data_IF_612797379051
#
_entry.id   IF_612797379051
#
_cell.length_a   1.000
_cell.length_b   1.000
_cell.length_c   1.000
_cell.angle_alpha   90.00
_cell.angle_beta   90.00
_cell.angle_gamma   90.00
#
_symmetry.space_group_name_H-M   'P 1'
#
loop_
_entity.id
_entity.type
_entity.pdbx_description
1 polymer ?
#
# COMPACT_ATOMS: atom_id res chain seq x y z
N UNK A 1 -1.98 1.77 2.98
CA UNK A 1 -3.32 2.48 2.69
C UNK A 1 -4.44 3.26 4.15
N UNK A 2 -4.53 4.63 3.69
CA UNK A 2 -5.17 5.76 4.36
C UNK A 2 -5.55 7.09 3.53
N UNK A 3 -6.74 7.81 4.35
CA UNK A 3 -6.76 8.83 3.24
C UNK A 3 -5.63 9.83 2.74
N UNK A 4 -4.49 9.41 3.26
CA UNK A 4 -3.49 9.53 3.04
C UNK A 4 -2.82 9.67 1.36
N UNK A 5 -3.63 8.35 0.83
CA UNK A 5 -2.91 7.43 -0.09
C UNK A 5 -4.26 7.64 -0.93
N UNK A 6 -3.79 7.83 -2.72
CA UNK A 6 -4.48 7.83 -3.30
C UNK A 6 -3.98 6.67 -4.64
N UNK A 7 -4.78 5.94 -5.30
CA UNK A 7 -4.50 5.35 -6.10
C UNK A 7 -2.93 4.94 -6.68
N UNK A 8 -1.95 5.95 -7.31
CA UNK A 8 -0.97 5.78 -7.51
C UNK A 8 -0.18 5.24 -6.54
N UNK A 9 -0.20 5.57 -5.49
CA UNK A 9 0.67 4.62 -4.39
C UNK A 9 0.28 3.20 -4.29
N UNK A 10 -0.46 2.80 -4.69
CA UNK A 10 -1.09 0.79 -4.76
C UNK A 10 0.03 0.57 -6.15
N UNK A 11 -0.05 2.17 -7.01
CA UNK A 11 0.34 1.12 -8.48
C UNK A 11 1.85 0.99 -8.23
N UNK A 12 2.41 1.92 -7.74
CA UNK A 12 3.92 1.98 -7.14
C UNK A 12 4.12 1.27 -6.49
N UNK A 13 3.78 0.76 -5.04
CA UNK A 13 3.54 -0.95 -4.50
C UNK A 13 3.95 -1.86 -5.04
N UNK A 14 2.31 -2.21 -6.23
CA UNK A 14 2.97 -3.00 -6.93
C UNK A 14 4.23 -3.27 -8.13
N UNK A 15 4.67 -2.27 -8.66
CA UNK A 15 5.44 -2.55 -9.09
C UNK A 15 7.41 -2.54 -8.51
N UNK A 16 6.93 -2.55 -7.32
CA UNK A 16 8.20 -2.40 -6.34
C UNK A 16 8.02 -4.38 -6.01
N UNK A 17 6.50 -4.60 -5.81
CA UNK A 17 6.54 -5.76 -5.13
C UNK A 17 6.84 -6.69 -6.45
N UNK A 18 6.53 -6.67 -7.99
CA UNK A 18 6.59 -6.54 -9.25
C UNK A 18 7.61 -8.33 -9.06
N UNK A 19 7.47 -9.57 -9.09
CA UNK A 19 8.44 -10.73 -9.70
C UNK A 19 8.94 -10.96 -8.30
N UNK A 20 8.54 -10.39 -7.29
CA UNK A 20 9.32 -10.61 -5.57
C UNK A 20 8.87 -12.06 -5.15
N UNK A 21 7.74 -12.40 -5.61
CA UNK A 21 6.77 -13.14 -4.72
C UNK A 21 6.36 -12.99 -3.34
N UNK A 22 6.32 -13.81 -1.99
CA UNK A 22 5.65 -13.66 -1.15
C UNK A 22 6.39 -12.86 -0.47
N UNK A 23 6.04 -11.92 0.14
CA UNK A 23 7.05 -10.80 1.20
C UNK A 23 7.44 -11.44 2.55
N UNK A 24 8.41 -11.22 3.30
CA UNK A 24 8.72 -11.53 4.43
C UNK A 24 7.80 -11.34 5.59
N UNK A 25 7.08 -9.81 5.52
CA UNK A 25 6.08 -9.05 6.57
C UNK A 25 4.60 -9.46 6.45
N UNK A 26 3.94 -9.35 7.24
CA UNK A 26 2.45 -9.29 7.04
C UNK A 26 2.15 -8.20 6.23
N UNK A 27 2.04 -7.92 5.35
CA UNK A 27 1.56 -6.63 4.48
C UNK A 27 0.30 -6.55 4.72
N UNK A 28 -0.62 -5.39 5.02
CA UNK A 28 -2.08 -4.93 4.87
C UNK A 28 -2.37 -4.12 4.33
N UNK A 29 -3.08 -3.82 2.77
CA UNK A 29 -3.43 -2.89 1.58
C UNK A 29 -5.16 -2.87 2.21
N UNK A 30 -5.27 -1.71 2.25
CA UNK A 30 -6.52 -1.02 2.25
C UNK A 30 -6.64 0.18 0.99
N UNK A 31 -7.47 -0.01 0.25
CA UNK A 31 -7.67 1.14 -0.98
C UNK A 31 -8.35 2.19 -0.02
N UNK A 32 -8.21 3.20 -0.54
CA UNK A 32 -9.05 4.62 -0.05
C UNK A 32 -10.84 4.60 -0.16
N UNK A 33 -10.62 4.07 -1.56
CA UNK A 33 -12.01 4.29 -2.42
C UNK A 33 -12.28 2.44 -3.04
N UNK A 34 -13.95 2.28 -3.05
CA UNK A 34 -14.61 1.63 -4.17
C UNK A 34 -13.71 1.56 -5.88
N UNK A 35 -13.95 2.94 -5.88
CA UNK A 35 -13.12 3.04 -7.38
C UNK A 35 -11.59 2.67 -7.81
N UNK A 36 -11.19 3.07 -6.59
CA UNK A 36 -9.43 2.68 -6.52
C UNK A 36 -9.16 1.10 -6.65
N UNK A 37 -9.91 0.49 -5.55
CA UNK A 37 -9.76 -1.13 -5.73
C UNK A 37 -10.94 -1.67 -7.24
N UNK A 38 -11.99 -1.14 -7.56
CA UNK A 38 -11.90 -1.64 -9.56
C UNK A 38 -10.82 -1.87 -10.18
N UNK A 39 -10.23 -0.15 -10.25
CA UNK A 39 -9.36 0.42 -11.11
C UNK A 39 -8.28 -0.85 -10.91
N UNK A 40 -7.74 -0.97 -9.56
CA UNK A 40 -6.52 -1.37 -9.46
C UNK A 40 -6.62 -3.25 -9.97
N UNK A 41 -8.04 -3.71 -9.69
CA UNK A 41 -7.96 -4.87 -9.90
C UNK A 41 -8.46 -5.22 -11.41
N UNK A 42 -8.87 -4.06 -12.46
CA UNK A 42 -8.93 -4.21 -13.94
C UNK A 42 -7.55 -4.35 -14.42
N UNK A 43 -6.55 -3.34 -13.25
CA UNK A 43 -5.14 -3.29 -13.49
C UNK A 43 -4.31 -4.47 -13.31
N UNK A 44 -5.16 -5.70 -13.07
CA UNK A 44 -4.17 -6.59 -12.28
C UNK A 44 -3.24 -6.64 -11.17
N UNK A 45 -3.39 -5.49 -10.03
CA UNK A 45 -2.41 -5.57 -9.02
C UNK A 45 -3.17 -6.05 -7.78
N UNK A 46 -4.22 -6.44 -8.10
CA UNK A 46 -5.17 -7.18 -6.67
C UNK A 46 -4.19 -8.72 -6.85
N UNK A 47 -4.34 -8.93 -8.37
CA UNK A 47 -3.43 -10.43 -8.56
C UNK A 47 -1.99 -10.17 -8.15
N UNK A 48 -1.21 -9.56 -8.37
CA UNK A 48 0.06 -9.17 -7.70
C UNK A 48 0.39 -8.87 -6.51
N UNK A 49 -0.89 -8.41 -5.57
CA UNK A 49 -1.07 -8.40 -3.93
C UNK A 49 -0.98 -9.88 -3.20
N UNK A 50 -1.64 -10.29 -3.81
CA UNK A 50 -2.23 -11.82 -3.50
C UNK A 50 -0.79 -12.88 -3.40
N UNK A 51 -0.10 -12.56 -4.96
CA UNK A 51 1.08 -13.32 -4.89
C UNK A 51 1.89 -13.10 -3.74
N UNK A 52 1.67 -11.48 -3.08
CA UNK A 52 3.17 -11.29 -2.51
C UNK A 52 2.61 -11.28 -1.07
N UNK A 53 1.15 -12.28 -1.03
CA UNK A 53 0.88 -12.67 0.28
C UNK A 53 0.00 -11.50 1.09
N UNK A 54 -0.57 -10.38 0.21
CA UNK A 54 -0.77 -9.45 1.06
C UNK A 54 -2.16 -9.28 1.65
N UNK A 55 -2.30 -8.94 2.70
CA UNK A 55 -4.04 -9.03 3.12
C UNK A 55 -4.90 -7.90 2.95
N UNK A 56 -5.80 -7.60 1.89
CA UNK A 56 -6.41 -7.13 1.14
C UNK A 56 -7.51 -6.62 1.94
N UNK A 57 -7.85 -5.31 2.43
CA UNK A 57 -8.90 -4.86 3.27
C UNK A 57 -10.31 -4.79 2.84
N UNK A 58 -11.03 -4.64 2.87
CA UNK A 58 -12.17 -3.38 1.74
C UNK A 58 -12.26 -2.07 2.14
N UNK A 59 -12.36 -1.37 0.95
CA UNK A 59 -12.03 0.12 1.00
C UNK A 59 -12.71 0.90 2.78
N UNK A 60 -11.74 1.54 2.90
CA UNK A 60 -11.96 2.55 4.56
C UNK A 60 -10.66 2.80 5.51
N UNK A 61 -11.40 3.04 6.44
CA UNK A 61 -10.29 3.65 7.24
C UNK A 61 -9.27 2.19 7.84
N UNK A 62 -9.78 1.03 7.67
CA UNK A 62 -9.03 0.23 8.41
C UNK A 62 -7.95 0.25 9.28
N UNK A 63 -6.68 -0.28 9.31
CA UNK A 63 -5.69 -0.39 10.75
C UNK A 63 -5.58 1.32 10.84
N UNK A 64 -5.61 2.47 10.12
CA UNK A 64 -5.64 3.78 10.73
C UNK A 64 -6.33 3.96 11.70
N UNK A 65 -7.44 3.49 11.56
CA UNK A 65 -8.29 4.29 13.29
C UNK A 65 -8.23 2.84 14.44
N UNK A 66 -7.82 1.74 13.77
CA UNK A 66 -7.73 0.62 15.07
C UNK A 66 -8.54 0.14 15.88
N UNK A 67 -9.81 0.79 15.39
CA UNK A 67 -11.17 0.49 16.12
C UNK A 67 -11.63 -1.00 15.89
N UNK A 68 -11.43 -1.58 14.87
CA UNK A 68 -11.75 -2.81 14.14
C UNK A 68 -10.17 -4.10 13.85
N UNK A 69 -9.70 -4.18 12.88
CA UNK A 69 -8.38 -4.72 12.88
C UNK A 69 -7.59 -4.17 13.76
N UNK A 70 -6.46 -4.56 14.69
CA UNK A 70 -5.20 -4.36 15.16
C UNK A 70 -3.81 -5.55 14.42
N UNK A 71 -2.68 -4.56 14.46
CA UNK A 71 -1.59 -5.48 14.37
C UNK A 71 -1.18 -6.59 15.81
N UNK A 72 -0.79 -7.82 15.29
CA UNK A 72 0.07 -8.57 16.50
C UNK A 72 0.84 -7.04 17.71
N UNK A 73 0.19 -7.98 18.73
CA UNK A 73 1.07 -6.75 20.19
C UNK A 73 2.30 -7.18 19.82
N UNK A 74 3.06 -5.87 20.61
CA UNK A 74 4.25 -5.50 20.37
C UNK A 74 5.06 -5.27 18.83
N UNK A 75 4.80 -5.55 17.90
CA UNK A 75 4.40 -5.36 16.56
C UNK A 75 5.21 -4.08 16.22
N UNK A 76 6.64 -3.83 15.29
CA UNK A 76 7.10 -3.11 14.61
C UNK A 76 6.63 -2.98 13.28
N UNK A 77 5.96 -1.61 13.11
CA UNK A 77 4.85 -1.57 11.89
C UNK A 77 5.07 -0.14 10.91
N UNK A 78 5.40 -0.23 9.90
CA UNK A 78 6.09 1.02 8.84
C UNK A 78 4.09 1.17 8.25
N UNK A 79 4.09 2.72 8.01
CA UNK A 79 2.37 3.08 7.98
C UNK A 79 2.60 4.25 7.06
N UNK A 80 1.55 4.05 6.24
CA UNK A 80 1.11 5.37 5.07
C UNK A 80 -0.09 5.81 5.92
N UNK A 81 -0.39 5.83 7.10
CA UNK A 81 -1.19 6.53 8.09
C UNK A 81 -0.95 7.72 8.34
N UNK A 82 -2.00 8.43 9.12
CA UNK A 82 -1.38 9.89 9.66
C UNK A 82 -1.02 10.31 11.22
N UNK A 83 -1.31 8.91 11.99
CA UNK A 83 -0.88 9.21 13.33
C UNK A 83 -0.68 7.77 13.49
N UNK A 84 0.99 7.90 14.61
CA UNK A 84 1.41 6.67 15.51
C UNK A 84 1.56 6.62 16.58
N UNK A 85 0.15 7.31 17.40
CA UNK A 85 0.55 7.15 18.63
C UNK A 85 0.37 6.16 19.35
N UNK A 86 0.64 5.83 20.73
CA UNK A 86 1.04 4.49 21.36
C UNK A 86 -0.34 3.73 21.45
N UNK A 87 -0.30 2.45 21.24
CA UNK A 87 -1.52 1.72 21.05
C UNK A 87 -2.61 2.04 19.99
N UNK A 88 -2.35 2.91 18.91
CA UNK A 88 -3.44 3.02 17.98
C UNK A 88 -3.34 2.12 16.86
N UNK A 89 -2.74 0.91 16.39
CA UNK A 89 -2.70 0.31 16.00
C UNK A 89 -2.84 -1.32 16.32
N UNK A 90 -2.39 -1.40 17.73
CA UNK A 90 -2.76 -2.52 18.86
C UNK A 90 -1.48 -2.73 19.30
N UNK A 91 -1.99 -3.09 20.57
CA UNK A 91 -1.78 -2.98 21.50
C UNK A 91 0.37 -2.78 22.04
N UNK A 92 1.48 -2.15 22.64
CA UNK A 92 2.56 -2.69 22.70
C UNK A 92 3.05 -2.01 21.31
N UNK A 93 2.35 -1.79 19.87
CA UNK A 93 3.09 -1.48 18.76
C UNK A 93 3.62 0.09 18.86
N UNK A 94 5.10 -0.44 17.96
CA UNK A 94 5.78 0.98 17.84
C UNK A 94 5.89 1.03 16.10
N UNK A 95 5.35 2.36 15.79
CA UNK A 95 4.83 2.74 14.58
C UNK A 95 5.39 3.82 13.80
N UNK A 96 5.73 3.55 12.80
CA UNK A 96 6.49 4.05 12.11
C UNK A 96 6.30 4.74 11.22
N UNK A 97 6.06 6.26 10.46
CA UNK A 97 5.32 6.48 9.40
C UNK A 97 6.04 7.16 8.32
N UNK A 98 5.76 6.90 6.92
CA UNK A 98 6.25 7.65 5.49
C UNK A 98 5.52 7.04 4.44
N UNK A 99 6.46 7.70 3.49
CA UNK A 99 5.71 7.16 2.25
C UNK A 99 5.85 5.62 1.45
N UNK A 100 4.54 5.56 0.98
CA UNK A 100 4.23 3.93 0.43
C UNK A 100 5.32 3.47 -0.07
N UNK A 101 6.05 4.15 -1.11
CA UNK A 101 7.22 3.30 -1.66
C UNK A 101 7.76 3.10 -1.07
N UNK A 102 8.06 3.89 0.32
CA UNK A 102 9.28 3.13 1.23
C UNK A 102 8.28 2.13 2.08
N UNK A 103 7.52 2.08 2.65
CA UNK A 103 6.19 0.61 3.03
C UNK A 103 6.45 -0.27 1.85
N UNK A 104 6.82 0.15 0.81
CA UNK A 104 6.52 -1.05 -0.25
C UNK A 104 8.11 -1.89 -0.24
N UNK A 105 9.02 -1.04 0.30
CA UNK A 105 10.79 -1.38 -0.03
C UNK A 105 10.63 -2.17 1.43
N UNK A 106 10.37 -1.51 2.56
CA UNK A 106 9.94 -2.28 3.82
C UNK A 106 9.37 -3.54 4.10
N UNK A 107 8.41 -3.76 3.68
CA UNK A 107 7.86 -4.92 3.06
C UNK A 107 8.49 -6.08 2.30
N UNK A 108 9.08 -5.49 1.55
CA UNK A 108 9.75 -6.42 0.74
C UNK A 108 10.96 -6.79 1.32
N UNK A 109 11.65 -6.07 2.13
CA UNK A 109 12.89 -6.48 2.64
C UNK A 109 13.10 -7.39 4.08
N UNK A 110 11.62 -6.67 4.94
CA UNK A 110 11.46 -6.96 6.22
C UNK A 110 12.22 -6.68 7.25
N UNK A 111 12.66 -4.90 6.88
CA UNK A 111 13.40 -4.32 7.98
C UNK A 111 13.20 -2.62 7.20
N UNK A 112 13.60 -1.37 8.15
CA UNK A 112 13.75 -0.17 7.40
C UNK A 112 14.91 -0.27 6.43
N UNK A 113 14.85 0.45 5.01
CA UNK A 113 16.44 0.13 3.96
C UNK A 113 17.20 1.11 4.94
N UNK A 114 17.98 1.27 3.92
CA UNK A 114 19.15 2.09 4.08
C UNK A 114 18.70 3.21 3.02
N UNK A 115 19.34 4.39 3.34
CA UNK A 115 19.07 5.71 2.25
C UNK A 115 19.94 5.09 0.73
N UNK A 116 20.73 4.31 0.56
CA UNK A 116 21.30 3.95 -0.52
C UNK A 116 20.32 2.73 -0.98
N UNK A 117 19.84 1.69 -0.45
CA UNK A 117 18.80 0.74 -1.09
C UNK A 117 17.70 1.13 -0.94
N UNK A 118 17.38 2.17 -0.31
CA UNK A 118 15.58 3.18 -1.42
C UNK A 118 16.24 3.59 -2.71
N UNK A 119 17.26 4.44 -2.99
CA UNK A 119 17.79 5.24 -3.43
C UNK A 119 18.27 4.48 -5.09
N UNK A 120 18.52 3.05 -4.78
CA UNK A 120 18.63 2.59 -5.83
C UNK A 120 17.53 1.73 -6.05
N UNK A 121 16.97 0.98 -5.29
CA UNK A 121 15.87 0.25 -5.80
C UNK A 121 14.06 0.74 -5.94
N UNK A 122 13.98 1.58 -5.23
CA UNK A 122 13.11 1.94 -5.79
C UNK A 122 12.54 3.02 -7.09
N UNK A 123 14.14 3.46 -7.47
CA UNK A 123 13.73 4.61 -8.93
C UNK A 123 14.26 3.49 -9.88
N UNK A 124 14.97 2.23 -9.45
CA UNK A 124 15.00 1.64 -10.61
C UNK A 124 13.55 0.46 -10.85
N UNK A 125 12.66 -0.33 -9.99
CA UNK A 125 11.64 -0.53 -9.94
C UNK A 125 10.35 0.47 -10.83
N UNK A 126 10.54 1.32 -10.77
CA UNK A 126 9.80 2.42 -11.21
C UNK A 126 10.22 2.88 -13.01
N UNK A 127 11.37 2.69 -13.00
CA UNK A 127 11.81 3.11 -14.29
C UNK A 127 11.31 3.10 -15.39
N UNK A 128 10.92 3.82 -15.93
CA UNK A 128 9.64 4.34 -17.03
C UNK A 128 8.91 3.73 -17.31
N UNK A 129 8.04 3.78 -15.94
CA UNK A 129 6.95 3.22 -15.17
C UNK A 129 5.64 4.56 -15.12
N UNK A 130 6.71 5.51 -14.27
CA UNK A 130 6.36 6.73 -13.56
C UNK A 130 5.03 7.32 -14.50
N UNK A 131 5.04 7.57 -15.44
CA UNK A 131 3.72 8.31 -15.76
C UNK A 131 2.37 7.62 -15.54
N UNK A 132 2.57 6.03 -15.50
CA UNK A 132 1.54 5.33 -15.47
C UNK A 132 0.93 5.18 -14.15
N UNK A 133 1.98 4.99 -13.52
CA UNK A 133 2.05 4.77 -12.00
C UNK A 133 1.30 5.82 -11.28
N UNK A 134 1.68 6.94 -11.53
CA UNK A 134 1.29 8.25 -10.58
C UNK A 134 -0.22 8.96 -11.50
N UNK A 135 -0.71 7.85 -12.17
CA UNK A 135 -1.97 8.59 -13.15
C UNK A 135 -2.97 8.80 -12.35
N UNK A 136 -3.86 9.66 -12.10
CA UNK A 136 -5.20 9.74 -11.28
C UNK A 136 -6.35 9.06 -11.83
N UNK A 137 -7.21 8.80 -10.91
CA UNK A 137 -8.53 8.34 -11.32
C UNK A 137 -9.01 9.43 -12.11
N UNK A 138 -9.76 10.12 -13.35
CA UNK A 138 -9.97 11.02 -14.10
C UNK A 138 -11.74 10.91 -13.94
N UNK A 139 -12.76 10.33 -13.60
CA UNK A 139 -13.74 9.04 -14.04
C UNK A 139 -14.56 10.02 -15.05
N UNK A 140 -14.04 11.30 -15.94
CA UNK A 140 -14.56 11.84 -16.99
C UNK A 140 -13.86 11.18 -18.38
N UNK A 141 -12.74 10.63 -17.78
CA UNK A 141 -12.08 9.96 -18.97
C UNK A 141 -11.76 8.16 -19.17
N UNK A 142 -12.36 8.12 -18.20
CA UNK A 142 -12.96 6.36 -17.69
C UNK A 142 -14.03 6.08 -18.74
N UNK A 143 -14.56 5.39 -20.05
CA UNK A 143 -15.28 4.77 -21.08
C UNK A 143 -16.23 3.68 -20.20
N UNK A 144 -17.40 4.61 -20.37
CA UNK A 144 -18.80 3.86 -19.68
C UNK A 144 -18.51 3.78 -17.93
N UNK A 145 -18.21 4.65 -17.08
CA UNK A 145 -17.95 4.92 -15.85
C UNK A 145 -19.41 5.08 -15.19
N UNK A 146 -19.77 3.71 -14.73
CA UNK A 146 -20.82 3.82 -13.80
C UNK A 146 -20.56 3.20 -12.68
N UNK A 147 -21.16 4.35 -11.79
CA UNK A 147 -20.82 3.51 -9.97
C UNK A 147 -21.76 2.37 -10.01
N UNK A 148 -20.97 1.31 -9.90
CA UNK A 148 -22.01 -0.14 -9.83
C UNK A 148 -22.49 0.05 -8.56
N UNK A 149 -23.98 -0.22 -8.39
CA UNK A 149 -24.76 -0.73 -7.94
C UNK A 149 -24.61 -1.85 -6.64
#
# INVERSE_FOLDING_TARGET
GSCMTNIGHYRALGEVLQGEGKVPTTLWIAPPTKMDKNQLTQEGYYALFGTAGARIEIPGCSLCMGNQANVREGAVVFSTSTRNFDNRMGPNSKVYLGSAELAALCALLGRLPSVEEYMSLVPKKLAGKTEKVYQYLNFNLIEDFALGH
#
